data_IF_671711211622
#
_entry.id   IF_671711211622
#
_cell.length_a   1.000
_cell.length_b   1.000
_cell.length_c   1.000
_cell.angle_alpha   90.00
_cell.angle_beta   90.00
_cell.angle_gamma   90.00
#
_symmetry.space_group_name_H-M   'P 1'
#
loop_
_entity.id
_entity.type
_entity.pdbx_description
1 polymer ?
#
# COMPACT_ATOMS: atom_id res chain seq x y z
N UNK A 1 -16.81 -17.12 -19.68
CA UNK A 1 -16.00 -17.54 -20.12
C UNK A 1 -14.68 -17.62 -19.45
N UNK A 2 -13.56 -18.35 -20.08
CA UNK A 2 -12.25 -18.59 -19.23
C UNK A 2 -11.05 -17.95 -20.13
N UNK A 3 -10.23 -17.44 -18.72
CA UNK A 3 -8.69 -17.10 -19.67
C UNK A 3 -8.00 -17.94 -20.10
N UNK A 4 -7.60 -18.13 -21.54
CA UNK A 4 -7.37 -18.68 -22.65
C UNK A 4 -4.99 -18.43 -22.46
N UNK A 5 -5.03 -17.40 -22.33
CA UNK A 5 -3.34 -17.07 -22.27
C UNK A 5 -3.36 -15.57 -21.77
N UNK A 6 -1.90 -15.38 -21.80
CA UNK A 6 -1.57 -14.39 -21.24
C UNK A 6 -0.68 -13.63 -22.50
N UNK A 7 -0.66 -12.14 -22.57
CA UNK A 7 -0.32 -11.35 -23.83
C UNK A 7 0.83 -10.96 -22.93
N UNK A 8 2.62 -10.62 -23.64
CA UNK A 8 3.42 -9.86 -22.63
C UNK A 8 4.10 -9.83 -23.79
N UNK A 9 4.89 -9.08 -23.74
CA UNK A 9 6.14 -8.10 -24.46
C UNK A 9 7.16 -8.78 -24.41
N UNK A 10 8.03 -9.94 -25.32
CA UNK A 10 9.34 -10.02 -24.81
C UNK A 10 10.62 -8.94 -24.88
N UNK A 11 11.84 -9.28 -24.64
CA UNK A 11 12.95 -8.77 -24.35
C UNK A 11 13.15 -7.60 -26.11
N UNK A 12 12.51 -8.18 -26.88
CA UNK A 12 12.68 -7.41 -28.15
C UNK A 12 11.72 -6.47 -28.66
N UNK A 13 10.57 -6.16 -27.64
CA UNK A 13 9.16 -5.62 -28.09
C UNK A 13 8.21 -6.21 -28.62
N UNK A 14 8.58 -7.43 -29.26
CA UNK A 14 7.76 -8.24 -29.75
C UNK A 14 6.17 -8.86 -28.81
N UNK A 15 5.06 -8.88 -29.33
CA UNK A 15 3.76 -9.30 -28.71
C UNK A 15 4.52 -10.83 -28.17
N UNK A 16 4.00 -11.59 -28.08
CA UNK A 16 4.19 -12.94 -27.47
C UNK A 16 2.70 -13.10 -27.08
N UNK A 17 2.08 -14.53 -26.91
CA UNK A 17 1.07 -15.46 -25.99
C UNK A 17 1.47 -16.55 -25.45
N UNK A 18 1.34 -16.67 -24.29
CA UNK A 18 1.40 -17.89 -23.14
C UNK A 18 0.53 -18.33 -23.08
N UNK A 19 -0.17 -19.52 -23.10
CA UNK A 19 -1.51 -20.06 -22.95
C UNK A 19 -1.37 -21.02 -21.45
N UNK A 20 -2.52 -20.56 -21.09
CA UNK A 20 -2.31 -21.54 -19.50
C UNK A 20 -3.74 -22.24 -19.03
N UNK A 21 -3.98 -23.03 -18.18
CA UNK A 21 -4.94 -23.67 -18.18
C UNK A 21 -5.77 -22.52 -16.34
N UNK A 22 -4.81 -21.95 -15.71
CA UNK A 22 -5.22 -21.08 -14.42
C UNK A 22 -3.97 -19.59 -15.03
N UNK A 23 -5.02 -18.67 -14.52
CA UNK A 23 -3.62 -17.53 -14.92
C UNK A 23 -4.24 -16.57 -13.06
N UNK A 24 -2.83 -16.25 -12.59
CA UNK A 24 -2.41 -16.04 -11.72
C UNK A 24 -2.07 -14.13 -11.22
N UNK A 25 -2.97 -13.21 -10.87
CA UNK A 25 -2.71 -11.78 -11.39
C UNK A 25 -2.02 -11.67 -9.50
N UNK A 26 -0.46 -10.80 -9.91
CA UNK A 26 0.23 -10.81 -8.74
C UNK A 26 0.80 -9.05 -9.53
N UNK A 27 0.29 -8.27 -9.66
CA UNK A 27 0.26 -6.79 -10.33
C UNK A 27 0.42 -5.91 -9.16
N UNK A 28 -0.48 -5.91 -8.05
CA UNK A 28 -0.49 -5.27 -6.81
C UNK A 28 -1.61 -4.35 -6.68
N UNK A 29 -2.34 -3.12 -5.84
CA UNK A 29 -3.22 -2.48 -6.53
C UNK A 29 -3.37 -1.50 -7.46
N UNK A 30 -2.29 -1.62 -8.60
CA UNK A 30 -2.11 -0.62 -8.78
C UNK A 30 -2.50 -1.44 -10.73
N UNK A 31 -1.32 -2.19 -11.01
CA UNK A 31 -1.49 -3.08 -12.01
C UNK A 31 -2.26 -4.12 -12.51
N UNK A 32 -2.98 -4.44 -11.16
CA UNK A 32 -3.13 -5.79 -11.14
C UNK A 32 -4.83 -5.09 -12.12
N UNK A 33 -5.21 -4.15 -11.63
CA UNK A 33 -7.00 -3.69 -11.98
C UNK A 33 -6.06 -2.58 -13.44
N UNK A 34 -4.90 -2.23 -13.93
CA UNK A 34 -4.55 -1.85 -15.17
C UNK A 34 -5.21 -3.01 -16.50
N UNK A 35 -3.98 -3.96 -15.82
CA UNK A 35 -3.73 -5.59 -16.58
C UNK A 35 -5.59 -6.06 -16.85
N UNK A 36 -6.60 -6.16 -16.12
CA UNK A 36 -7.61 -6.54 -15.85
C UNK A 36 -8.84 -5.19 -17.34
N UNK A 37 -8.65 -4.16 -16.62
CA UNK A 37 -9.53 -3.36 -17.61
C UNK A 37 -8.34 -2.92 -19.16
N UNK A 38 -7.36 -3.42 -19.22
CA UNK A 38 -7.15 -3.31 -20.52
C UNK A 38 -6.90 -4.60 -21.19
N UNK A 39 -7.66 -5.67 -20.41
CA UNK A 39 -8.16 -6.98 -20.87
C UNK A 39 -10.02 -7.13 -21.30
N UNK A 40 -10.34 -6.02 -21.86
CA UNK A 40 -11.98 -6.13 -22.25
C UNK A 40 -11.56 -6.92 -23.75
N UNK A 41 -13.38 -7.02 -23.84
CA UNK A 41 -13.19 -8.00 -24.64
C UNK A 41 -14.84 -8.00 -25.19
N UNK A 42 -15.49 -8.09 -26.80
CA UNK A 42 -16.85 -7.92 -26.58
C UNK A 42 -17.77 -8.93 -25.66
N UNK A 43 -16.95 -9.49 -24.81
CA UNK A 43 -18.14 -10.60 -23.77
C UNK A 43 -17.46 -9.45 -22.76
N UNK A 44 -16.83 -8.87 -22.52
CA UNK A 44 -16.39 -8.17 -21.16
C UNK A 44 -15.98 -6.83 -21.73
N UNK A 45 -17.06 -5.86 -22.05
CA UNK A 45 -16.37 -4.45 -22.54
C UNK A 45 -15.73 -3.68 -21.58
N UNK A 46 -15.93 -4.31 -20.40
CA UNK A 46 -15.65 -2.77 -19.07
C UNK A 46 -14.98 -3.40 -18.61
N UNK A 47 -13.90 -4.71 -19.16
CA UNK A 47 -12.78 -5.08 -18.52
C UNK A 47 -12.75 -6.43 -18.57
N UNK A 48 -11.62 -7.11 -17.99
CA UNK A 48 -12.09 -8.38 -17.47
C UNK A 48 -12.13 -9.09 -16.15
N UNK A 49 -12.99 -9.76 -15.74
CA UNK A 49 -13.69 -9.70 -14.52
C UNK A 49 -14.11 -8.57 -14.00
N UNK A 50 -14.78 -7.78 -14.27
CA UNK A 50 -15.50 -6.50 -14.23
C UNK A 50 -17.20 -6.27 -14.10
N UNK A 51 -17.89 -7.38 -14.72
CA UNK A 51 -19.11 -6.96 -14.34
C UNK A 51 -19.68 -6.78 -13.10
N UNK A 52 -19.16 -6.89 -11.72
CA UNK A 52 -19.50 -5.84 -11.27
C UNK A 52 -19.17 -4.57 -10.70
N UNK A 53 -18.17 -3.97 -11.77
CA UNK A 53 -18.00 -2.45 -11.77
C UNK A 53 -17.16 -2.09 -10.76
N UNK A 54 -16.35 -3.25 -10.24
CA UNK A 54 -15.74 -2.85 -8.60
C UNK A 54 -13.71 -3.35 -8.98
N UNK A 55 -13.90 -3.22 -10.30
CA UNK A 55 -12.26 -3.25 -10.66
C UNK A 55 -11.75 -1.72 -11.45
N UNK A 56 -10.36 -1.33 -10.02
CA UNK A 56 -9.85 -0.30 -9.75
C UNK A 56 -10.71 0.55 -9.05
N UNK A 57 -12.06 0.40 -8.25
CA UNK A 57 -12.72 1.04 -7.12
C UNK A 57 -11.86 0.35 -5.59
N UNK A 58 -12.01 1.15 -4.67
CA UNK A 58 -11.72 1.17 -3.30
C UNK A 58 -10.20 1.36 -3.11
N UNK A 59 -9.63 2.23 -3.68
CA UNK A 59 -8.20 1.82 -3.72
C UNK A 59 -7.84 2.70 -2.52
N UNK A 60 -7.12 1.68 -1.39
CA UNK A 60 -6.69 2.01 -0.07
C UNK A 60 -5.18 2.73 -0.39
N UNK A 61 -4.55 3.57 0.26
CA UNK A 61 -3.67 4.04 0.92
C UNK A 61 -3.59 4.22 2.58
N UNK A 62 -2.55 3.55 3.07
CA UNK A 62 -2.14 4.07 4.49
C UNK A 62 -1.81 5.35 4.30
N UNK A 63 -2.60 6.21 5.30
CA UNK A 63 -1.74 7.10 5.52
C UNK A 63 -0.67 7.65 6.69
N UNK A 64 0.25 8.24 6.97
CA UNK A 64 1.32 8.22 7.85
C UNK A 64 1.85 9.42 8.59
N UNK A 65 1.44 9.38 9.87
CA UNK A 65 2.04 10.61 10.49
C UNK A 65 3.49 10.15 10.85
N UNK A 66 4.46 11.21 11.16
CA UNK A 66 6.09 10.97 11.20
C UNK A 66 6.30 12.06 12.09
N UNK A 67 6.98 11.75 12.82
CA UNK A 67 7.40 11.93 14.17
C UNK A 67 9.50 12.38 14.44
N UNK A 68 10.04 13.01 13.60
CA UNK A 68 11.67 12.71 14.14
C UNK A 68 11.90 12.98 15.39
N UNK A 69 12.99 12.29 15.82
CA UNK A 69 13.44 12.39 17.50
C UNK A 69 15.06 12.21 17.21
N UNK A 70 15.64 12.78 18.20
CA UNK A 70 17.26 12.97 18.13
C UNK A 70 17.70 12.46 19.75
N UNK A 71 18.19 11.87 20.01
CA UNK A 71 18.97 11.28 21.42
C UNK A 71 20.38 12.16 21.37
N UNK A 72 20.62 11.94 22.90
CA UNK A 72 22.00 12.34 23.20
C UNK A 72 22.79 11.04 22.87
N UNK A 73 23.10 10.20 22.98
CA UNK A 73 23.46 8.73 22.30
C UNK A 73 23.27 7.94 21.50
N UNK A 74 23.98 7.60 20.97
CA UNK A 74 24.39 6.82 19.41
C UNK A 74 23.12 5.82 19.67
N UNK A 75 21.94 5.63 19.12
CA UNK A 75 21.46 4.73 18.87
C UNK A 75 21.94 3.75 18.11
N UNK A 76 22.42 4.00 16.63
CA UNK A 76 22.91 3.09 15.80
C UNK A 76 21.99 2.19 14.95
N UNK A 77 20.73 2.88 15.33
CA UNK A 77 19.38 1.82 14.58
C UNK A 77 19.56 1.07 13.56
N UNK A 78 20.15 1.57 12.26
CA UNK A 78 20.88 1.66 11.24
C UNK A 78 21.53 -0.27 11.01
N UNK A 79 21.84 -0.62 11.73
CA UNK A 79 22.75 -1.66 12.16
C UNK A 79 21.59 -2.70 12.41
N UNK A 80 20.40 -2.87 12.85
CA UNK A 80 19.16 -3.17 13.21
C UNK A 80 18.47 -3.67 12.14
N UNK A 81 17.20 -4.70 12.18
CA UNK A 81 16.16 -4.72 11.72
C UNK A 81 15.11 -3.35 12.08
N UNK A 82 14.08 -2.66 10.50
CA UNK A 82 13.84 -1.70 10.73
C UNK A 82 12.74 -1.21 12.31
N UNK A 83 12.09 -2.31 12.05
CA UNK A 83 10.98 -1.96 13.33
C UNK A 83 11.13 -3.42 13.97
N UNK A 84 10.98 -3.09 15.30
CA UNK A 84 11.30 -4.69 16.12
C UNK A 84 10.13 -4.27 17.05
N UNK A 85 9.27 -3.40 17.15
CA UNK A 85 8.14 -2.80 18.03
C UNK A 85 6.88 -1.92 17.67
N UNK A 86 6.14 -2.61 18.18
CA UNK A 86 4.82 -1.27 17.43
C UNK A 86 3.94 -1.43 18.60
N UNK A 87 3.11 -0.41 19.14
CA UNK A 87 1.94 -0.01 19.94
C UNK A 87 0.90 0.00 18.79
N UNK A 88 0.11 -1.27 19.54
CA UNK A 88 -1.47 -1.17 18.85
C UNK A 88 -2.93 -1.16 19.51
N UNK A 89 -2.35 -0.24 21.31
CA UNK A 89 -3.41 0.50 21.94
C UNK A 89 -4.07 1.31 21.40
N UNK A 90 -3.96 1.99 20.00
CA UNK A 90 -4.91 2.68 19.46
C UNK A 90 -5.55 2.43 18.30
N UNK A 91 -5.19 0.49 17.71
CA UNK A 91 -5.56 0.18 17.22
C UNK A 91 -7.48 -0.26 16.96
N UNK A 92 -7.89 -0.23 17.68
CA UNK A 92 -9.68 -0.34 18.11
C UNK A 92 -9.98 1.23 17.74
N UNK A 93 -11.63 0.56 17.25
CA UNK A 93 -12.28 1.96 16.81
C UNK A 93 -12.92 2.37 18.52
N UNK A 94 -12.69 3.62 18.59
CA UNK A 94 -12.88 4.35 19.80
C UNK A 94 -13.70 5.72 19.61
N UNK A 95 -14.96 5.20 19.87
CA UNK A 95 -15.99 6.64 19.69
C UNK A 95 -15.51 8.12 20.31
N UNK A 96 -14.99 7.68 21.41
CA UNK A 96 -14.37 9.01 22.06
C UNK A 96 -13.28 10.48 21.65
N UNK A 97 -12.61 9.07 20.62
CA UNK A 97 -11.58 10.31 20.17
C UNK A 97 -11.95 11.04 18.70
N UNK A 98 -13.58 10.64 18.47
CA UNK A 98 -14.02 11.86 17.10
C UNK A 98 -14.05 11.36 16.22
N UNK A 99 -13.45 10.28 15.24
CA UNK A 99 -13.27 9.92 14.15
C UNK A 99 -12.83 8.57 14.55
N UNK A 100 -13.62 7.60 13.17
CA UNK A 100 -13.71 6.23 12.83
C UNK A 100 -12.34 5.48 12.43
N UNK A 101 -12.22 4.38 12.93
CA UNK A 101 -10.69 3.58 12.53
C UNK A 101 -9.74 3.64 13.75
N UNK A 102 -8.40 2.85 14.04
CA UNK A 102 -7.28 2.84 14.31
C UNK A 102 -6.39 2.94 13.54
N UNK A 103 -5.28 2.72 14.24
CA UNK A 103 -4.13 2.97 14.03
C UNK A 103 -2.86 2.39 15.10
N UNK A 104 -1.32 2.13 14.63
CA UNK A 104 -0.70 2.07 15.82
C UNK A 104 0.84 3.04 15.67
N UNK A 105 1.69 2.68 16.21
CA UNK A 105 3.15 3.41 16.11
C UNK A 105 3.94 2.44 15.88
N UNK A 106 4.94 2.88 15.30
CA UNK A 106 5.86 2.01 15.18
C UNK A 106 7.50 2.91 15.46
N UNK A 107 8.46 2.58 15.73
CA UNK A 107 9.58 3.15 15.49
C UNK A 107 10.91 2.73 14.51
N UNK A 108 10.93 3.14 14.34
CA UNK A 108 11.68 2.96 12.91
C UNK A 108 13.07 3.34 12.52
N UNK A 109 14.11 3.08 12.22
CA UNK A 109 15.51 3.65 11.31
C UNK A 109 14.98 4.89 10.42
N UNK A 110 15.78 5.34 9.80
CA UNK A 110 14.96 6.17 8.67
C UNK A 110 15.69 5.15 7.84
N UNK A 111 14.84 5.13 6.66
CA UNK A 111 15.03 4.61 5.76
C UNK A 111 15.96 3.86 4.87
N UNK A 112 17.32 4.56 5.49
CA UNK A 112 18.63 4.17 5.21
C UNK A 112 19.77 4.03 5.30
N UNK A 113 20.43 3.56 5.52
CA UNK A 113 22.02 3.43 5.89
C UNK A 113 22.75 4.50 4.87
N UNK A 114 21.78 5.60 4.02
CA UNK A 114 22.84 6.42 3.30
C UNK A 114 22.21 7.88 4.23
N UNK A 115 23.14 8.96 4.31
CA UNK A 115 22.83 10.08 4.88
C UNK A 115 21.81 10.72 3.99
N UNK A 116 22.20 10.65 2.67
CA UNK A 116 21.14 11.48 1.49
C UNK A 116 20.04 11.19 1.79
N UNK A 117 18.95 10.12 2.08
CA UNK A 117 18.07 9.67 2.37
C UNK A 117 17.57 10.26 3.58
N UNK A 118 18.29 9.96 4.64
CA UNK A 118 18.13 10.80 6.16
C UNK A 118 17.93 12.38 5.93
N UNK A 119 18.92 12.89 4.96
CA UNK A 119 18.52 14.36 4.56
C UNK A 119 17.33 14.55 3.93
N UNK A 120 16.55 13.28 3.12
CA UNK A 120 15.22 14.13 2.56
C UNK A 120 13.96 13.54 3.59
N UNK A 121 14.32 12.93 4.33
CA UNK A 121 13.34 12.31 4.97
C UNK A 121 12.82 12.78 6.42
N UNK A 122 13.87 13.48 7.05
CA UNK A 122 13.96 13.55 8.70
C UNK A 122 14.92 14.89 8.72
N UNK A 123 15.42 15.87 8.53
CA UNK A 123 16.16 16.91 8.50
C UNK A 123 15.01 17.84 9.55
N UNK A 124 15.70 18.26 10.43
CA UNK A 124 14.98 19.32 11.40
C UNK A 124 15.00 20.68 10.56
N UNK A 125 13.82 21.35 11.02
CA UNK A 125 13.46 22.22 10.15
C UNK A 125 13.86 23.88 10.77
N UNK A 126 14.98 23.77 11.50
CA UNK A 126 15.95 24.70 11.82
C UNK A 126 17.22 24.82 11.62
N UNK A 127 17.58 23.99 10.30
CA UNK A 127 18.72 23.51 9.90
C UNK A 127 19.06 23.81 8.57
N UNK A 128 19.27 24.42 7.74
CA UNK A 128 19.94 24.97 6.08
C UNK A 128 18.96 23.66 5.45
N UNK A 129 18.74 23.61 4.39
CA UNK A 129 18.78 22.28 3.26
C UNK A 129 19.86 21.99 2.55
N UNK A 130 21.19 22.91 2.50
CA UNK A 130 22.29 22.43 1.59
C UNK A 130 23.71 23.50 2.71
N UNK A 131 25.11 23.18 2.36
CA UNK A 131 26.18 23.76 2.85
C UNK A 131 26.55 22.59 4.28
N UNK A 132 27.83 23.52 4.58
CA UNK A 132 28.70 22.93 5.86
C UNK A 132 27.57 22.29 6.76
N UNK A 133 26.92 23.49 7.83
CA UNK A 133 25.99 23.07 8.62
C UNK A 133 24.72 21.90 8.38
N UNK A 134 24.69 21.96 6.84
CA UNK A 134 23.47 20.54 6.57
C UNK A 134 24.33 19.40 6.73
N UNK A 135 25.71 19.10 6.28
CA UNK A 135 26.70 18.52 5.97
C UNK A 135 26.89 17.36 7.87
N UNK A 136 26.89 18.82 8.74
CA UNK A 136 27.38 18.68 9.69
C UNK A 136 26.05 18.06 10.86
N UNK A 137 25.20 18.92 10.43
CA UNK A 137 23.60 17.87 10.88
C UNK A 137 23.45 16.76 10.58
N UNK A 138 23.74 16.37 9.25
CA UNK A 138 23.66 14.85 9.00
C UNK A 138 24.64 14.02 9.77
N UNK A 139 25.37 14.31 9.71
CA UNK A 139 26.36 13.72 10.24
C UNK A 139 26.42 13.12 12.22
N UNK A 140 25.65 14.14 12.49
CA UNK A 140 25.88 14.09 13.90
C UNK A 140 24.14 13.20 14.19
N UNK A 141 23.74 13.67 13.04
CA UNK A 141 22.04 12.97 13.36
C UNK A 141 21.79 11.46 13.06
N UNK A 142 22.83 11.15 11.89
CA UNK A 142 22.41 9.99 11.39
C UNK A 142 22.79 8.74 12.32
N UNK A 143 23.04 8.99 13.44
CA UNK A 143 23.85 7.64 14.63
C UNK A 143 22.55 8.41 15.56
N UNK A 144 21.85 9.27 15.59
CA UNK A 144 20.89 9.38 16.52
C UNK A 144 19.52 9.85 16.34
N UNK A 145 19.39 9.33 15.41
CA UNK A 145 18.04 10.03 14.96
C UNK A 145 16.88 8.84 14.81
N UNK A 146 15.92 8.82 15.55
CA UNK A 146 14.90 7.56 14.78
C UNK A 146 13.23 8.29 14.48
N UNK A 147 12.89 7.64 13.72
CA UNK A 147 11.59 8.16 12.98
C UNK A 147 10.64 7.00 13.96
N UNK A 148 9.28 7.91 14.41
CA UNK A 148 8.31 7.61 15.11
C UNK A 148 7.01 7.94 14.35
N UNK A 149 6.55 6.63 14.35
CA UNK A 149 5.32 6.66 12.55
C UNK A 149 4.36 6.40 13.42
N UNK A 150 3.01 7.00 12.90
CA UNK A 150 1.92 6.63 12.99
C UNK A 150 1.27 6.07 11.68
N UNK A 151 0.70 4.63 11.81
CA UNK A 151 0.05 4.53 10.64
C UNK A 151 -1.04 4.19 10.85
N UNK A 152 -1.67 4.82 9.81
CA UNK A 152 -3.30 4.67 10.45
C UNK A 152 -4.17 3.31 9.60
N UNK A 153 -5.15 2.53 9.33
CA UNK A 153 -6.59 2.30 9.04
C UNK A 153 -6.65 3.37 7.74
N UNK A 154 -7.36 2.91 6.45
CA UNK A 154 -7.61 3.53 5.26
C UNK A 154 -9.18 3.31 4.93
N UNK A 155 -9.92 4.41 4.65
CA UNK A 155 -11.57 4.01 4.07
C UNK A 155 -11.34 3.50 2.76
N UNK A 156 -12.40 2.08 2.34
CA UNK A 156 -12.42 1.62 1.55
C UNK A 156 -13.12 3.01 0.27
N UNK A 157 -13.14 4.15 -0.63
CA UNK A 157 -13.91 4.96 -0.72
C UNK A 157 -14.17 4.30 -2.30
N UNK A 158 -15.29 4.56 -2.56
CA UNK A 158 -15.54 4.17 -4.17
C UNK A 158 -15.01 5.43 -4.98
N UNK A 159 -14.91 6.49 -4.61
CA UNK A 159 -14.23 7.71 -5.39
C UNK A 159 -12.48 7.51 -5.22
N UNK A 160 -12.28 6.41 -4.86
CA UNK A 160 -10.34 6.85 -4.36
C UNK A 160 -10.30 5.39 -5.81
N UNK A 161 -9.90 5.42 -6.75
CA UNK A 161 -9.63 4.32 -8.13
C UNK A 161 -8.70 4.48 -8.86
N UNK A 162 -8.26 3.31 -9.36
CA UNK A 162 -7.73 3.72 -10.78
C UNK A 162 -8.51 2.95 -12.34
N UNK A 163 -8.37 4.19 -12.82
CA UNK A 163 -8.53 3.91 -14.49
C UNK A 163 -7.72 3.56 -15.04
N UNK A 164 -7.75 3.37 -16.60
CA UNK A 164 -7.07 3.77 -17.57
C UNK A 164 -7.46 5.38 -18.33
N UNK A 165 -5.99 5.83 -17.87
CA UNK A 165 -5.86 7.37 -18.93
C UNK A 165 -5.73 7.40 -20.17
N UNK A 166 -6.84 8.11 -20.61
CA UNK A 166 -7.41 8.07 -21.89
C UNK A 166 -6.26 8.85 -22.96
N UNK A 167 -5.09 10.00 -22.59
CA UNK A 167 -4.35 10.64 -23.08
C UNK A 167 -2.90 9.87 -22.76
N UNK A 168 -2.82 9.14 -21.90
CA UNK A 168 -1.22 8.56 -22.07
C UNK A 168 -1.03 7.25 -22.07
N UNK A 169 0.13 6.85 -23.03
CA UNK A 169 0.74 5.32 -23.21
C UNK A 169 2.06 5.19 -22.12
N UNK A 170 1.88 3.66 -22.13
CA UNK A 170 3.80 3.09 -21.96
C UNK A 170 3.91 3.35 -23.38
N UNK A 171 5.23 2.71 -23.23
CA UNK A 171 6.21 2.44 -24.15
C UNK A 171 5.49 1.65 -25.54
N UNK A 172 4.72 0.74 -24.89
CA UNK A 172 4.06 -0.24 -25.60
C UNK A 172 2.65 0.34 -26.27
N UNK A 173 2.72 1.64 -26.42
CA UNK A 173 0.96 2.11 -26.79
C UNK A 173 0.00 1.66 -26.03
N UNK A 174 -0.03 0.95 -24.72
CA UNK A 174 -0.83 1.12 -24.11
C UNK A 174 -1.25 1.78 -22.66
N UNK A 175 -2.75 1.84 -22.08
CA UNK A 175 -2.81 2.96 -21.38
C UNK A 175 -2.04 2.87 -20.56
N UNK A 176 -1.67 4.43 -19.91
CA UNK A 176 -1.05 4.32 -18.30
C UNK A 176 -2.65 4.38 -17.34
N UNK A 177 -2.01 4.41 -16.49
CA UNK A 177 -2.97 4.55 -14.83
C UNK A 177 -3.41 6.23 -14.67
N UNK A 178 -4.67 6.33 -13.98
CA UNK A 178 -4.74 7.16 -13.66
C UNK A 178 -5.55 7.04 -12.47
N UNK A 179 -4.70 7.28 -11.64
CA UNK A 179 -5.23 7.69 -9.96
C UNK A 179 -6.26 8.87 -9.58
N UNK A 180 -6.83 8.06 -9.02
CA UNK A 180 -8.06 9.26 -8.06
C UNK A 180 -7.57 9.37 -6.77
N UNK A 181 -7.14 9.45 -5.64
CA UNK A 181 -7.38 9.64 -4.45
C UNK A 181 -7.41 10.98 -3.64
N UNK A 182 -8.10 10.52 -2.51
CA UNK A 182 -8.38 11.34 -1.29
C UNK A 182 -8.38 10.80 -0.36
N UNK A 183 -7.89 11.14 1.09
CA UNK A 183 -7.90 10.73 2.08
C UNK A 183 -9.72 11.28 2.92
N UNK A 184 -9.77 10.19 3.69
CA UNK A 184 -11.22 10.81 4.50
C UNK A 184 -10.98 11.71 5.64
N UNK A 185 -11.66 12.59 5.72
CA UNK A 185 -11.48 13.38 7.13
C UNK A 185 -10.95 12.54 8.28
N UNK A 186 -11.53 11.95 8.22
CA UNK A 186 -11.33 10.63 9.70
C UNK A 186 -9.75 10.34 9.58
N UNK A 187 -9.35 9.82 8.43
CA UNK A 187 -8.12 9.04 8.08
C UNK A 187 -6.89 10.33 8.27
N UNK A 188 -7.32 11.52 7.96
CA UNK A 188 -6.36 12.82 8.14
C UNK A 188 -6.53 13.11 9.82
N UNK A 189 -7.74 12.81 10.66
CA UNK A 189 -7.52 12.84 11.83
C UNK A 189 -7.34 12.39 12.86
N UNK A 190 -7.54 10.56 12.26
CA UNK A 190 -6.62 9.95 12.91
C UNK A 190 -4.87 9.66 13.11
N UNK A 191 -4.43 10.33 11.94
CA UNK A 191 -3.02 10.77 11.38
C UNK A 191 -2.42 11.89 12.44
N UNK A 192 -3.62 12.81 12.82
CA UNK A 192 -2.86 13.69 13.37
C UNK A 192 -3.37 13.30 15.07
N UNK A 193 -3.87 12.95 15.69
CA UNK A 193 -3.86 11.67 16.70
C UNK A 193 -2.83 11.29 16.88
N UNK A 194 -2.14 10.59 15.95
CA UNK A 194 -1.23 8.98 16.18
C UNK A 194 0.34 10.13 16.19
N UNK A 195 -0.09 11.07 15.42
CA UNK A 195 0.90 12.11 15.53
C UNK A 195 1.48 13.19 16.98
N UNK A 196 0.59 13.20 17.62
CA UNK A 196 0.35 13.68 18.61
C UNK A 196 0.77 12.66 20.07
N UNK A 197 0.00 11.43 19.74
CA UNK A 197 1.03 10.26 20.97
C UNK A 197 2.35 10.36 20.19
N UNK A 198 2.57 10.04 18.93
CA UNK A 198 4.00 9.91 18.91
C UNK A 198 5.39 11.02 19.02
N UNK A 199 4.52 12.18 19.12
CA UNK A 199 5.22 13.15 19.99
C UNK A 199 5.35 13.20 21.33
N UNK A 200 4.40 12.72 22.11
CA UNK A 200 4.61 12.11 23.60
C UNK A 200 5.44 10.87 24.03
N UNK A 201 5.56 10.14 23.07
CA UNK A 201 6.52 8.95 23.00
C UNK A 201 7.48 9.52 22.93
N UNK A 202 8.08 10.50 22.11
CA UNK A 202 9.41 10.77 21.73
C UNK A 202 9.96 11.55 23.26
N UNK A 203 9.20 12.25 23.73
CA UNK A 203 9.73 13.67 24.73
C UNK A 203 9.48 12.65 26.28
N UNK A 204 8.96 11.38 26.30
CA UNK A 204 9.04 10.22 27.74
C UNK A 204 10.02 9.67 27.11
N UNK A 205 10.51 8.98 26.08
CA UNK A 205 11.89 8.33 25.48
C UNK A 205 13.05 9.56 26.17
N UNK A 206 13.09 10.37 25.72
CA UNK A 206 13.90 11.31 26.42
C UNK A 206 14.98 12.12 25.10
N UNK A 207 14.03 12.46 24.10
CA UNK A 207 14.72 13.02 22.80
C UNK A 207 15.38 14.43 23.10
N UNK A 208 16.74 14.59 23.13
CA UNK A 208 16.91 15.81 23.08
C UNK A 208 16.10 17.16 21.86
N UNK A 209 15.92 16.44 21.02
CA UNK A 209 15.02 17.18 19.91
C UNK A 209 14.73 16.29 19.11
N UNK A 210 12.67 16.93 19.07
CA UNK A 210 11.80 15.95 18.18
C UNK A 210 11.01 17.16 17.05
N UNK A 211 10.21 17.04 16.09
CA UNK A 211 9.90 17.38 15.42
C UNK A 211 8.55 16.90 14.28
N UNK A 212 7.64 17.52 14.51
CA UNK A 212 6.43 16.62 13.39
C UNK A 212 7.40 17.20 11.90
N UNK A 213 6.50 15.83 11.43
CA UNK A 213 6.47 15.89 9.86
C UNK A 213 5.37 16.50 8.89
N UNK A 214 4.57 16.97 10.16
CA UNK A 214 3.02 17.12 9.50
C UNK A 214 2.55 16.48 9.12
N UNK A 215 0.40 16.32 8.92
CA UNK A 215 -0.20 15.60 8.51
C UNK A 215 -0.97 16.32 7.67
N UNK A 216 -1.07 15.70 6.35
CA UNK A 216 -1.80 16.09 4.83
C UNK A 216 -2.04 15.26 4.20
N UNK A 217 -2.48 15.48 2.87
CA UNK A 217 -3.20 14.36 2.21
C UNK A 217 -2.27 13.09 1.86
N UNK A 218 -2.48 12.12 1.27
CA UNK A 218 -1.92 11.12 0.93
C UNK A 218 -1.51 11.32 -0.24
N UNK A 219 -0.31 11.62 -0.89
CA UNK A 219 0.25 11.68 -2.65
C UNK A 219 1.09 10.96 -2.99
N UNK A 220 1.75 9.67 -2.13
CA UNK A 220 2.04 8.32 -3.03
C UNK A 220 2.03 6.97 -1.57
N UNK A 221 1.71 6.39 -1.87
CA UNK A 221 1.98 4.94 -1.07
C UNK A 221 2.63 3.72 -1.80
N UNK A 222 3.41 3.07 -0.71
CA UNK A 222 3.60 1.82 -0.93
C UNK A 222 2.76 0.47 -0.70
N UNK A 223 1.83 0.98 0.21
CA UNK A 223 0.69 -0.33 0.14
C UNK A 223 -0.95 0.14 -0.63
N UNK A 224 -0.65 -0.31 -2.06
CA UNK A 224 -1.79 0.32 -3.49
C UNK A 224 -2.81 -1.35 -2.77
N UNK A 225 -4.06 -0.70 -2.08
CA UNK A 225 -5.12 -1.92 -1.74
C UNK A 225 -6.10 -1.78 -2.20
N UNK A 226 -7.14 -2.72 -2.34
CA UNK A 226 -8.28 -3.04 -2.44
C UNK A 226 -8.98 -3.08 -3.86
N UNK A 227 -8.30 -2.48 -5.08
CA UNK A 227 -8.66 -2.26 -6.29
C UNK A 227 -9.38 -3.39 -7.32
N UNK A 228 -9.23 -4.52 -5.73
CA UNK A 228 -9.75 -6.04 -7.05
C UNK A 228 -10.61 -6.79 -5.62
N UNK A 229 -11.85 -5.79 -4.61
CA UNK A 229 -11.55 -6.60 -3.00
C UNK A 229 -12.48 -7.81 -3.60
N UNK A 230 -11.80 -8.61 -2.28
CA UNK A 230 -12.68 -9.69 -2.65
C UNK A 230 -14.15 -9.82 -1.60
N UNK A 231 -14.93 -10.34 -1.58
CA UNK A 231 -16.40 -10.75 -0.92
C UNK A 231 -16.99 -11.92 -1.38
N UNK A 232 -18.68 -12.25 -0.77
CA UNK A 232 -19.37 -13.14 -1.42
C UNK A 232 -20.41 -13.14 -2.15
N UNK A 233 -20.33 -11.96 -1.77
CA UNK A 233 -21.21 -11.40 -3.76
C UNK A 233 -21.21 -10.75 -4.66
N UNK A 234 -21.15 -11.25 -5.66
CA UNK A 234 -20.45 -11.07 -7.13
C UNK A 234 -20.78 -9.75 -7.80
N UNK A 235 -22.00 -8.74 -7.21
CA UNK A 235 -22.27 -7.70 -7.71
C UNK A 235 -21.67 -6.61 -6.96
N UNK A 236 -20.73 -6.86 -5.89
CA UNK A 236 -19.96 -5.51 -5.06
C UNK A 236 -18.65 -6.34 -4.62
N UNK A 237 -18.03 -6.94 -5.37
CA UNK A 237 -16.49 -7.94 -5.50
C UNK A 237 -16.06 -8.36 -6.84
N UNK A 238 -14.64 -8.40 -6.76
CA UNK A 238 -14.33 -8.96 -8.19
C UNK A 238 -13.75 -10.34 -7.88
N UNK A 239 -13.48 -10.85 -6.59
CA UNK A 239 -12.97 -12.09 -6.55
C UNK A 239 -13.58 -12.39 -5.14
N UNK A 240 -13.63 -14.01 -5.37
CA UNK A 240 -14.24 -14.88 -4.09
C UNK A 240 -13.27 -14.98 -2.81
N UNK A 241 -13.87 -15.23 -1.58
CA UNK A 241 -12.68 -15.64 -0.41
C UNK A 241 -11.37 -16.02 -0.83
N UNK A 242 -11.87 -17.27 -1.81
CA UNK A 242 -10.24 -17.59 -2.62
C UNK A 242 -10.02 -17.56 -3.62
N UNK A 243 -9.77 -16.25 -3.55
CA UNK A 243 -9.45 -15.08 -4.38
C UNK A 243 -9.93 -15.50 -5.72
N UNK A 244 -10.81 -16.22 -6.04
CA UNK A 244 -11.00 -16.59 -7.45
C UNK A 244 -12.05 -15.75 -8.21
N UNK A 245 -12.10 -15.23 -9.34
CA UNK A 245 -12.59 -14.56 -10.31
C UNK A 245 -13.99 -14.70 -10.09
N UNK A 246 -14.99 -13.97 -9.77
CA UNK A 246 -16.32 -14.36 -9.44
C UNK A 246 -17.09 -14.92 -11.47
N UNK A 247 -16.36 -13.55 -12.41
CA UNK A 247 -16.44 -14.01 -13.86
C UNK A 247 -16.02 -14.75 -14.72
N UNK A 248 -14.50 -15.35 -14.01
CA UNK A 248 -13.73 -16.32 -14.74
C UNK A 248 -13.10 -16.84 -13.92
N UNK A 249 -13.91 -18.26 -14.04
CA UNK A 249 -13.27 -19.51 -12.85
C UNK A 249 -12.07 -20.04 -13.21
N UNK A 250 -10.87 -19.60 -14.08
CA UNK A 250 -9.46 -19.83 -13.51
C UNK A 250 -8.73 -19.06 -13.67
N UNK A 251 -8.98 -17.52 -13.14
CA UNK A 251 -8.33 -16.41 -13.08
C UNK A 251 -8.66 -16.01 -11.55
N UNK A 252 -6.83 -16.07 -11.10
CA UNK A 252 -6.94 -15.23 -9.66
C UNK A 252 -6.64 -14.72 -9.31
N UNK A 253 -6.91 -13.49 -8.38
CA UNK A 253 -6.05 -12.49 -7.63
C UNK A 253 -5.06 -12.85 -6.17
N UNK A 254 -4.16 -12.75 -6.32
CA UNK A 254 -3.18 -12.87 -5.01
C UNK A 254 -2.23 -11.97 -4.44
N UNK A 255 -2.85 -10.68 -4.84
CA UNK A 255 -1.78 -9.49 -4.24
C UNK A 255 -3.03 -8.35 -3.17
N UNK A 256 -1.92 -7.16 -2.82
CA UNK A 256 -3.13 -6.70 -1.87
C UNK A 256 -4.06 -5.91 -2.87
N UNK A 257 -4.69 -6.13 -4.21
CA UNK A 257 -5.80 -5.13 -4.74
C UNK A 257 -6.61 -6.01 -3.96
N UNK A 258 -7.16 -7.46 -3.58
CA UNK A 258 -8.21 -8.31 -3.26
C UNK A 258 -8.52 -7.70 -1.73
N UNK A 259 -7.76 -7.23 -0.82
CA UNK A 259 -8.22 -6.61 0.29
C UNK A 259 -9.45 -5.86 0.35
N UNK A 260 -10.17 -5.80 1.35
CA UNK A 260 -11.72 -4.98 1.99
C UNK A 260 -11.61 -3.86 2.59
N UNK A 261 -9.88 -3.49 3.53
CA UNK A 261 -9.85 -3.02 4.37
C UNK A 261 -8.12 -2.88 4.21
N UNK A 262 -7.73 -1.74 5.01
CA UNK A 262 -5.98 -1.38 4.52
C UNK A 262 -5.34 -2.30 5.57
N UNK A 263 -6.45 -2.17 6.99
CA UNK A 263 -5.32 -2.49 8.00
C UNK A 263 -4.64 -0.84 8.63
N UNK A 264 -3.67 -1.21 9.68
CA UNK A 264 -2.61 -0.21 9.89
C UNK A 264 -1.66 -0.83 9.22
N UNK A 265 -0.49 0.06 8.37
CA UNK A 265 0.61 -0.29 8.22
C UNK A 265 0.95 -1.08 7.04
N UNK A 266 1.91 -2.06 7.36
CA UNK A 266 2.87 -2.51 6.40
C UNK A 266 2.04 -4.04 5.79
N UNK A 267 1.24 -4.18 4.85
CA UNK A 267 0.22 -5.49 4.30
C UNK A 267 1.15 -6.31 4.06
N UNK A 268 2.50 -6.52 3.25
CA UNK A 268 3.01 -7.47 2.74
C UNK A 268 2.89 -9.19 3.77
N UNK A 269 3.01 -9.16 5.05
CA UNK A 269 3.17 -10.23 5.60
C UNK A 269 1.22 -10.89 5.74
N UNK A 270 0.14 -9.81 5.68
CA UNK A 270 -1.33 -10.12 5.12
C UNK A 270 -1.55 -10.74 3.90
N UNK A 271 -0.89 -10.01 2.72
CA UNK A 271 -0.78 -10.43 1.38
C UNK A 271 -0.67 -11.65 1.37
N UNK A 272 1.14 -12.09 1.54
CA UNK A 272 2.08 -13.81 1.49
C UNK A 272 0.83 -14.63 2.25
N UNK A 273 0.25 -14.14 3.56
CA UNK A 273 -0.63 -15.52 4.05
C UNK A 273 -1.83 -15.49 3.19
N UNK A 274 -2.58 -15.02 2.97
CA UNK A 274 -3.67 -14.97 1.97
C UNK A 274 -2.94 -15.31 0.71
N UNK A 275 -1.89 -15.48 0.55
CA UNK A 275 -1.50 -15.93 -1.13
C UNK A 275 -0.89 -17.28 -1.15
N UNK A 276 -0.85 -17.55 0.13
CA UNK A 276 -0.72 -19.41 0.57
C UNK A 276 -1.64 -20.37 0.63
N UNK A 277 -2.88 -19.65 1.12
CA UNK A 277 -4.49 -20.00 1.57
C UNK A 277 -4.71 -19.90 0.01
N UNK A 278 -4.50 -18.90 -0.77
CA UNK A 278 -5.36 -19.11 -2.11
C UNK A 278 -4.49 -20.58 -2.91
N UNK A 279 -3.34 -20.57 -3.21
CA UNK A 279 -2.20 -21.80 -3.73
C UNK A 279 -3.24 -23.11 -3.40
N UNK A 280 -3.40 -22.90 -1.71
CA UNK A 280 -3.82 -24.25 -1.36
C UNK A 280 -5.68 -24.75 -2.33
N UNK A 281 -5.82 -23.40 -2.32
CA UNK A 281 -6.94 -23.54 -3.21
C UNK A 281 -7.50 -23.49 -4.70
N UNK A 282 -6.31 -23.17 -4.99
CA UNK A 282 -5.80 -23.59 -6.64
C UNK A 282 -5.39 -24.69 -6.81
N UNK A 283 -4.70 -25.91 -6.18
CA UNK A 283 -3.94 -27.25 -6.03
C UNK A 283 -5.48 -27.61 -5.50
N UNK A 284 -6.18 -27.33 -5.08
CA UNK A 284 -7.62 -28.07 -4.77
C UNK A 284 -8.19 -28.16 -5.96
N UNK A 285 -8.53 -27.08 -6.59
CA UNK A 285 -9.42 -27.15 -7.56
C UNK A 285 -8.75 -27.74 -9.04
N UNK A 286 -7.37 -27.73 -9.31
CA UNK A 286 -7.18 -28.38 -10.22
C UNK A 286 -6.86 -29.67 -9.89
N UNK A 287 -6.42 -30.33 -8.78
CA UNK A 287 -7.02 -32.00 -8.59
C UNK A 287 -8.38 -32.20 -8.65
N UNK A 288 -9.18 -31.52 -8.81
CA UNK A 288 -10.89 -31.41 -8.71
C UNK A 288 -11.31 -31.67 -10.28
N UNK A 289 -9.87 -31.19 -10.97
CA UNK A 289 -10.55 -31.15 -12.50
C UNK A 289 -11.08 -29.87 -13.01
N UNK A 290 -11.10 -28.31 -11.71
CA UNK A 290 -12.28 -27.24 -12.00
C UNK A 290 -11.19 -25.86 -13.00
N UNK A 291 -10.00 -26.59 -13.18
CA UNK A 291 -9.23 -25.33 -13.78
C UNK A 291 -8.08 -26.08 -14.65
#
# INVERSE_FOLDING_TARGET
GRASEVLYYDARGNEQAQRAKAVIVCGNGAETPRLLLMSASDQQPDGLANSSGFVGRNLMFNNHAFVNAVFEKPLNDYKGVQVTRIIHDFYENDEARGFYGGGGIDVRALWSATPILHSELGMPPDVPSWGAAWKDEIAHNFTRQLSIVGGTTSLALDSNNITLDPENTDEHGRPSIRVTYLDHDDDLAMAQFLEDRAMELAEAAGAVKAWRGGVGPTTWSAHLLGTCRMGDDPATSVVDRDHRSHDVPNLFVCDGSSFVTSGRGQPTMTIMALAFRAADRIKAAAAAGDI
#
